data_IF_119849359981
#
_entry.id   IF_119849359981
#
_cell.length_a   1.000
_cell.length_b   1.000
_cell.length_c   1.000
_cell.angle_alpha   90.00
_cell.angle_beta   90.00
_cell.angle_gamma   90.00
#
_symmetry.space_group_name_H-M   'P 1'
#
loop_
_entity.id
_entity.type
_entity.pdbx_description
1 polymer ?
#
# COMPACT_ATOMS: atom_id res chain seq x y z
N UNK A 1 -5.19 -3.73 -28.57
CA UNK A 1 -3.56 -3.84 -28.09
C UNK A 1 -2.98 -2.56 -27.72
N UNK A 2 -2.69 -3.12 -26.55
CA UNK A 2 -1.85 -2.02 -25.60
C UNK A 2 -0.60 -2.82 -25.07
N UNK A 3 1.08 -2.23 -24.82
CA UNK A 3 1.95 -2.50 -23.88
C UNK A 3 1.72 -1.34 -22.84
N UNK A 4 2.41 -2.00 -21.54
CA UNK A 4 2.67 -1.56 -20.26
C UNK A 4 3.38 -1.58 -19.67
N UNK A 5 4.81 -0.44 -19.75
CA UNK A 5 5.96 -0.89 -19.55
C UNK A 5 6.24 -0.07 -17.44
N UNK A 6 6.34 -0.43 -16.45
CA UNK A 6 7.17 -0.30 -15.31
C UNK A 6 8.21 -0.68 -15.29
N UNK A 7 9.28 -0.14 -14.18
CA UNK A 7 10.47 -0.32 -14.26
C UNK A 7 10.73 -1.87 -13.89
N UNK A 8 10.25 -2.51 -13.51
CA UNK A 8 10.52 -3.85 -13.24
C UNK A 8 9.40 -4.81 -14.20
N UNK A 9 9.03 -4.69 -15.03
CA UNK A 9 8.17 -5.21 -15.93
C UNK A 9 7.65 -5.07 -17.08
N UNK A 10 7.13 -5.45 -18.11
CA UNK A 10 6.36 -5.11 -19.23
C UNK A 10 5.06 -6.20 -19.29
N UNK A 11 4.43 -5.33 -19.69
CA UNK A 11 3.46 -6.30 -19.69
C UNK A 11 2.23 -5.77 -20.87
N UNK A 12 1.97 -6.88 -22.07
CA UNK A 12 1.44 -7.13 -23.57
C UNK A 12 -0.14 -7.43 -22.91
N UNK A 13 -0.88 -6.49 -23.47
CA UNK A 13 -2.51 -6.57 -23.90
C UNK A 13 -3.12 -7.01 -25.03
N UNK A 14 -3.70 -7.76 -25.73
CA UNK A 14 -4.32 -8.11 -26.54
C UNK A 14 -3.23 -8.57 -28.08
N UNK A 15 -2.57 -9.76 -27.86
CA UNK A 15 -1.41 -9.86 -28.58
C UNK A 15 -2.17 -10.33 -30.02
N UNK A 16 -1.48 -10.02 -31.31
CA UNK A 16 -1.87 -10.46 -32.31
C UNK A 16 -1.72 -11.57 -32.82
N UNK A 17 -1.00 -12.91 -32.03
CA UNK A 17 -1.03 -14.01 -32.35
C UNK A 17 -2.21 -15.45 -32.67
N UNK A 18 -2.46 -16.08 -33.53
CA UNK A 18 -3.02 -16.58 -34.04
C UNK A 18 -3.49 -17.82 -32.44
N UNK A 19 -4.55 -17.85 -32.35
CA UNK A 19 -5.52 -18.38 -30.91
C UNK A 19 -5.05 -20.48 -31.10
N UNK A 20 -5.17 -20.65 -32.19
CA UNK A 20 -4.61 -22.14 -32.25
C UNK A 20 -3.15 -21.95 -32.31
N UNK A 21 -2.00 -21.48 -32.83
CA UNK A 21 -0.73 -21.65 -32.66
C UNK A 21 -0.74 -21.46 -31.22
N UNK A 22 -1.06 -20.81 -30.43
CA UNK A 22 -0.76 -20.44 -29.00
C UNK A 22 -1.31 -21.91 -28.13
N UNK A 23 -2.66 -22.40 -28.32
CA UNK A 23 -2.80 -23.50 -28.03
C UNK A 23 -1.87 -24.70 -28.21
N UNK A 24 -1.60 -24.74 -29.43
CA UNK A 24 -0.61 -25.94 -29.71
C UNK A 24 0.64 -25.60 -29.08
N UNK A 25 0.93 -23.90 -28.72
CA UNK A 25 2.70 -24.47 -27.64
C UNK A 25 2.00 -24.45 -26.26
N UNK A 26 1.06 -24.40 -25.87
CA UNK A 26 0.26 -25.11 -25.07
C UNK A 26 0.90 -26.04 -24.40
N UNK A 27 -0.25 -26.78 -25.15
CA UNK A 27 0.16 -28.48 -25.56
C UNK A 27 1.76 -28.84 -25.69
N UNK A 28 1.82 -28.21 -26.65
CA UNK A 28 3.93 -28.61 -26.42
C UNK A 28 4.46 -28.36 -25.30
N UNK A 29 4.41 -27.81 -24.49
CA UNK A 29 5.22 -27.20 -23.24
C UNK A 29 4.72 -28.36 -21.86
N UNK A 30 3.48 -28.24 -22.01
CA UNK A 30 2.80 -29.38 -21.03
C UNK A 30 3.12 -30.69 -21.22
N UNK A 31 3.52 -31.21 -22.74
CA UNK A 31 4.76 -32.44 -22.60
C UNK A 31 5.94 -32.57 -22.39
N UNK A 32 6.59 -31.31 -22.64
CA UNK A 32 7.36 -31.24 -22.20
C UNK A 32 7.98 -31.35 -20.55
N UNK A 33 6.39 -30.88 -19.60
CA UNK A 33 7.36 -30.89 -18.44
C UNK A 33 6.56 -32.39 -18.12
N UNK A 34 6.23 -33.30 -19.21
CA UNK A 34 5.70 -34.40 -18.49
C UNK A 34 7.29 -34.75 -18.51
N UNK A 35 7.81 -34.92 -19.38
CA UNK A 35 9.12 -35.36 -19.91
C UNK A 35 10.64 -35.34 -19.60
N UNK A 36 9.94 -34.04 -18.52
CA UNK A 36 11.32 -33.85 -18.06
C UNK A 36 11.49 -34.61 -16.65
N UNK A 37 12.79 -34.53 -16.23
CA UNK A 37 13.42 -35.36 -14.76
C UNK A 37 13.32 -34.31 -14.22
N UNK A 38 14.01 -32.89 -14.58
CA UNK A 38 14.19 -31.38 -13.20
C UNK A 38 13.35 -30.97 -12.67
N UNK A 39 13.19 -31.07 -11.51
CA UNK A 39 12.43 -30.28 -11.06
C UNK A 39 12.46 -28.62 -11.65
N UNK A 40 13.70 -28.21 -11.48
CA UNK A 40 13.95 -26.77 -11.81
C UNK A 40 12.83 -26.39 -13.31
N UNK A 41 13.53 -26.87 -14.30
CA UNK A 41 12.72 -27.33 -15.39
C UNK A 41 11.69 -27.12 -15.77
N UNK A 42 10.30 -28.29 -15.03
CA UNK A 42 9.01 -28.35 -14.51
C UNK A 42 8.31 -27.06 -14.12
N UNK A 43 9.19 -26.34 -13.06
CA UNK A 43 8.93 -25.13 -12.32
C UNK A 43 8.77 -24.00 -13.14
N UNK A 44 10.30 -23.90 -14.23
CA UNK A 44 10.32 -22.99 -15.94
C UNK A 44 9.18 -22.91 -16.64
N UNK A 45 8.91 -24.38 -16.99
CA UNK A 45 8.00 -24.71 -18.09
C UNK A 45 6.79 -24.23 -17.37
N UNK A 46 6.19 -24.66 -16.08
CA UNK A 46 4.85 -24.47 -15.54
C UNK A 46 4.30 -22.82 -15.66
N UNK A 47 5.68 -22.05 -15.07
CA UNK A 47 5.37 -20.96 -15.25
C UNK A 47 5.21 -20.01 -16.50
N UNK A 48 6.05 -20.44 -17.60
CA UNK A 48 5.70 -20.05 -19.54
C UNK A 48 4.06 -20.83 -19.42
N UNK A 49 3.58 -21.83 -19.31
CA UNK A 49 2.22 -22.49 -19.53
C UNK A 49 1.35 -21.56 -18.43
N UNK A 50 1.49 -20.96 -17.33
CA UNK A 50 1.05 -19.99 -16.77
C UNK A 50 0.13 -18.76 -17.28
N UNK A 51 1.46 -18.49 -18.30
CA UNK A 51 1.65 -16.74 -18.67
C UNK A 51 1.02 -17.08 -20.30
N UNK A 52 1.18 -17.91 -20.86
CA UNK A 52 0.30 -18.18 -22.08
C UNK A 52 -1.15 -18.68 -21.98
N UNK A 53 -1.46 -19.54 -20.96
CA UNK A 53 -2.77 -20.26 -20.75
C UNK A 53 -3.93 -18.92 -19.80
N UNK A 54 -2.77 -18.94 -18.90
CA UNK A 54 -3.87 -17.46 -18.09
C UNK A 54 -4.54 -15.97 -18.77
N UNK A 55 -3.68 -15.71 -19.81
CA UNK A 55 -3.66 -14.38 -20.52
C UNK A 55 -4.12 -13.06 -19.23
N UNK A 56 -4.46 -12.40 -19.77
CA UNK A 56 -4.87 -10.94 -19.42
C UNK A 56 -6.22 -10.19 -19.28
N UNK A 57 -6.43 -10.23 -18.24
CA UNK A 57 -7.97 -9.15 -17.66
C UNK A 57 -7.81 -8.03 -17.98
N UNK A 58 -8.90 -7.29 -18.43
CA UNK A 58 -8.76 -5.84 -18.72
C UNK A 58 -9.92 -5.19 -18.11
N UNK A 59 -9.51 -4.84 -17.24
CA UNK A 59 -10.63 -3.83 -16.59
C UNK A 59 -10.74 -2.32 -16.70
N UNK A 60 -11.95 -1.95 -17.75
CA UNK A 60 -12.27 -0.59 -18.15
C UNK A 60 -13.18 0.15 -17.08
N UNK A 61 -12.66 1.21 -16.30
CA UNK A 61 -13.24 1.80 -15.60
C UNK A 61 -13.69 3.29 -16.12
N UNK A 62 -15.42 3.30 -16.05
CA UNK A 62 -16.59 4.60 -16.47
C UNK A 62 -16.51 5.68 -16.04
N UNK A 63 -16.53 7.02 -15.80
CA UNK A 63 -17.16 7.69 -14.53
C UNK A 63 -17.55 9.21 -15.38
N UNK A 64 -18.74 10.21 -15.60
CA UNK A 64 -18.96 11.54 -15.58
C UNK A 64 -17.65 12.60 -16.09
N UNK A 65 -17.07 12.17 -14.97
CA UNK A 65 -16.17 13.32 -15.23
C UNK A 65 -14.29 12.88 -15.26
N UNK A 66 -13.78 13.47 -15.80
CA UNK A 66 -12.11 12.74 -15.96
C UNK A 66 -11.68 12.94 -14.39
N UNK A 67 -12.16 13.53 -13.70
CA UNK A 67 -12.11 13.72 -12.27
C UNK A 67 -12.22 12.59 -10.90
N UNK A 68 -13.35 12.53 -11.47
CA UNK A 68 -14.25 10.88 -10.85
C UNK A 68 -13.57 9.31 -11.50
N UNK A 69 -12.76 9.88 -12.72
CA UNK A 69 -12.47 8.54 -13.64
C UNK A 69 -10.99 8.09 -12.85
N UNK A 70 -10.30 9.30 -12.52
CA UNK A 70 -9.03 9.22 -11.79
C UNK A 70 -9.19 8.85 -10.71
N UNK A 71 -10.01 9.20 -10.34
CA UNK A 71 -10.56 8.42 -8.67
C UNK A 71 -11.04 7.14 -8.68
N UNK A 72 -12.36 6.88 -9.02
CA UNK A 72 -12.02 5.22 -9.60
C UNK A 72 -11.00 4.55 -9.65
N UNK A 73 -10.72 4.75 -11.08
CA UNK A 73 -9.19 4.35 -11.46
C UNK A 73 -7.98 4.00 -10.24
N UNK A 74 -7.70 4.92 -9.43
CA UNK A 74 -6.79 4.73 -8.59
C UNK A 74 -7.46 3.66 -7.37
N UNK A 75 -8.52 3.98 -6.57
CA UNK A 75 -9.40 2.97 -5.66
C UNK A 75 -9.16 1.89 -6.47
N UNK A 76 -8.95 1.32 -7.80
CA UNK A 76 -9.48 -0.05 -8.48
C UNK A 76 -8.34 -0.90 -8.28
N UNK A 77 -7.00 0.08 -9.07
CA UNK A 77 -5.89 0.10 -8.59
C UNK A 77 -5.39 -0.67 -6.84
N UNK A 78 -5.79 0.23 -6.12
CA UNK A 78 -5.50 -0.21 -4.69
C UNK A 78 -6.40 -1.43 -4.74
N UNK A 79 -7.38 -1.82 -4.86
CA UNK A 79 -8.42 -2.54 -4.27
C UNK A 79 -7.70 -4.19 -5.22
N UNK A 80 -7.34 -3.48 -6.33
CA UNK A 80 -6.59 -4.77 -6.85
C UNK A 80 -5.34 -5.53 -6.28
N UNK A 81 -4.42 -4.38 -6.11
CA UNK A 81 -3.11 -4.93 -5.34
C UNK A 81 -3.83 -5.47 -3.69
N UNK A 82 -4.48 -4.78 -3.13
CA UNK A 82 -4.73 -5.27 -1.88
C UNK A 82 -5.50 -6.73 -2.03
N UNK A 83 -6.06 -6.84 -2.87
CA UNK A 83 -6.70 -8.52 -3.16
C UNK A 83 -5.64 -9.23 -3.49
N UNK A 84 -4.92 -9.25 -4.13
CA UNK A 84 -3.57 -10.31 -4.75
C UNK A 84 -2.80 -10.34 -3.18
N UNK A 85 -2.39 -9.07 -2.73
CA UNK A 85 -1.64 -9.25 -1.22
C UNK A 85 -2.44 -10.34 -0.19
N UNK A 86 -3.92 -10.11 -0.06
CA UNK A 86 -4.92 -10.91 0.82
C UNK A 86 -4.70 -12.56 -0.22
N UNK A 87 -4.60 -12.87 -0.95
CA UNK A 87 -4.04 -14.02 -1.65
C UNK A 87 -2.79 -14.82 -1.50
N UNK A 88 -1.64 -13.70 -1.41
CA UNK A 88 -0.30 -14.25 -1.70
C UNK A 88 -0.22 -14.75 0.55
N UNK A 89 -0.65 -13.59 1.45
CA UNK A 89 -0.28 -14.16 3.01
C UNK A 89 -1.42 -13.75 3.18
N UNK A 90 -2.50 -14.31 3.36
CA UNK A 90 -3.89 -13.87 4.32
C UNK A 90 -4.27 -12.21 4.34
N UNK A 91 -5.61 -12.77 5.28
CA UNK A 91 -5.79 -11.20 6.01
C UNK A 91 -6.28 -11.39 7.33
N UNK A 92 -6.17 -9.86 8.07
CA UNK A 92 -6.25 -9.84 9.38
C UNK A 92 -7.54 -8.98 9.12
N UNK A 93 -7.98 -9.18 10.67
CA UNK A 93 -9.07 -7.93 11.06
C UNK A 93 -8.55 -6.53 10.72
N UNK A 94 -9.53 -5.89 10.15
CA UNK A 94 -8.84 -4.66 9.64
C UNK A 94 -8.85 -3.31 10.55
N UNK A 95 -9.24 -1.99 10.43
CA UNK A 95 -9.75 -0.44 11.07
C UNK A 95 -8.54 -0.83 12.33
N UNK A 96 -7.33 -1.14 12.38
CA UNK A 96 -6.15 -0.98 13.06
C UNK A 96 -6.14 -2.41 14.23
N UNK A 97 -7.57 -2.71 14.16
CA UNK A 97 -7.32 -3.56 15.66
C UNK A 97 -6.41 -4.43 15.45
N UNK A 98 -6.17 -5.23 14.20
CA UNK A 98 -4.96 -6.32 14.61
C UNK A 98 -3.64 -5.57 14.87
N UNK A 99 -3.38 -4.39 14.76
CA UNK A 99 -1.77 -3.84 15.34
C UNK A 99 -2.29 -3.75 16.74
N UNK A 100 -2.84 -3.52 17.35
CA UNK A 100 -3.54 -3.10 18.98
C UNK A 100 -3.31 -4.47 19.51
N UNK A 101 -3.91 -5.05 19.30
CA UNK A 101 -3.59 -6.56 19.35
C UNK A 101 -2.60 -7.74 19.53
N UNK A 102 -1.95 -6.92 18.34
CA UNK A 102 -0.37 -7.75 18.32
C UNK A 102 0.49 -7.08 18.87
N UNK A 103 0.10 -5.35 19.49
CA UNK A 103 1.37 -5.02 20.35
C UNK A 103 1.42 -5.54 22.12
N UNK A 104 0.47 -6.16 22.11
CA UNK A 104 0.31 -7.04 23.27
C UNK A 104 1.64 -7.91 23.83
N UNK A 105 1.97 -8.27 22.81
CA UNK A 105 3.47 -9.25 22.96
C UNK A 105 4.13 -8.26 23.27
N UNK A 106 4.49 -6.92 23.06
CA UNK A 106 5.49 -5.96 23.48
C UNK A 106 4.76 -5.77 25.09
N UNK A 107 4.01 -6.06 25.55
CA UNK A 107 4.10 -5.94 27.15
C UNK A 107 5.50 -6.48 27.90
N UNK A 108 5.48 -5.78 29.05
CA UNK A 108 6.92 -5.72 29.58
C UNK A 108 8.12 -5.59 28.95
N UNK A 109 8.10 -4.58 28.11
CA UNK A 109 9.24 -3.97 27.20
C UNK A 109 10.11 -5.07 26.91
N UNK A 110 9.82 -6.53 26.39
CA UNK A 110 10.71 -8.00 26.11
C UNK A 110 11.75 -7.71 27.20
N UNK A 111 11.65 -7.66 28.55
CA UNK A 111 12.34 -7.77 29.48
C UNK A 111 14.00 -6.65 28.91
N UNK A 112 13.84 -5.94 28.03
CA UNK A 112 14.89 -4.39 27.80
C UNK A 112 14.77 -3.98 29.23
N UNK A 113 15.97 -3.16 28.87
CA UNK A 113 16.33 -2.10 30.24
C UNK A 113 16.40 -0.45 29.09
N UNK A 114 16.43 0.41 30.12
CA UNK A 114 17.08 1.92 29.68
C UNK A 114 16.44 2.07 28.06
N UNK A 115 17.38 2.20 26.89
CA UNK A 115 17.30 3.52 26.30
C UNK A 115 15.98 2.03 24.94
N UNK A 116 16.86 0.82 25.06
CA UNK A 116 16.30 -0.40 24.37
C UNK A 116 14.26 -0.71 24.51
N UNK A 117 14.14 -0.25 26.13
CA UNK A 117 12.92 -0.32 26.58
C UNK A 117 11.61 1.02 25.79
N UNK A 118 12.23 1.88 26.09
CA UNK A 118 12.12 2.96 25.61
C UNK A 118 11.38 2.68 23.73
N UNK A 119 12.51 2.26 23.54
CA UNK A 119 12.25 1.74 21.95
C UNK A 119 11.13 0.56 21.75
N UNK A 120 10.63 -0.24 22.22
CA UNK A 120 9.66 -0.41 22.71
C UNK A 120 8.57 -0.57 22.61
N UNK A 121 8.19 0.47 23.82
CA UNK A 121 6.85 1.35 24.46
C UNK A 121 6.81 2.03 22.96
N UNK A 122 7.97 2.70 22.31
CA UNK A 122 7.62 3.79 21.38
C UNK A 122 6.71 2.58 20.16
N UNK A 123 7.66 1.96 19.95
CA UNK A 123 6.47 1.00 18.45
C UNK A 123 5.23 0.40 19.19
N UNK A 124 5.39 -0.18 20.18
CA UNK A 124 3.77 -0.23 21.50
C UNK A 124 2.59 1.06 20.77
N UNK A 125 3.26 1.90 21.35
CA UNK A 125 2.10 3.20 21.17
C UNK A 125 1.83 3.41 19.77
N UNK A 126 2.85 3.17 18.76
CA UNK A 126 2.52 3.15 17.39
C UNK A 126 1.88 2.78 16.55
N UNK A 127 1.81 1.11 17.13
CA UNK A 127 0.74 0.67 16.94
C UNK A 127 -0.90 0.76 17.08
N UNK A 128 -1.07 1.63 17.99
CA UNK A 128 -2.11 1.97 18.44
C UNK A 128 -3.04 3.47 17.68
N UNK A 129 -2.06 4.08 16.84
CA UNK A 129 -2.70 5.76 16.26
C UNK A 129 -2.72 5.26 14.73
N UNK A 130 -3.43 4.08 14.16
CA UNK A 130 -3.99 3.96 13.02
C UNK A 130 -5.45 3.90 13.36
N UNK A 131 -6.01 2.82 14.30
CA UNK A 131 -7.15 2.69 15.44
C UNK A 131 -7.53 3.99 15.50
N UNK A 132 -6.29 5.06 16.59
CA UNK A 132 -6.84 6.64 16.78
C UNK A 132 -7.78 7.22 15.96
N UNK A 133 -6.41 7.36 14.79
CA UNK A 133 -6.66 8.51 13.60
C UNK A 133 -7.99 7.67 12.97
N UNK A 134 -8.63 6.58 12.59
CA UNK A 134 -9.46 5.72 12.61
C UNK A 134 -11.15 6.93 13.03
N UNK A 135 -10.76 6.33 14.78
CA UNK A 135 -11.75 7.05 15.65
C UNK A 135 -12.04 8.00 15.39
N UNK A 136 -11.13 9.06 15.32
CA UNK A 136 -10.61 10.07 15.45
C UNK A 136 -11.61 11.05 14.18
N UNK A 137 -11.57 10.40 13.05
CA UNK A 137 -11.69 10.84 11.67
C UNK A 137 -13.45 10.62 11.97
N UNK A 138 -14.13 9.53 12.82
CA UNK A 138 -15.36 9.32 12.62
C UNK A 138 -15.65 10.19 13.85
N UNK A 139 -14.71 11.26 14.51
CA UNK A 139 -15.75 11.79 15.64
C UNK A 139 -15.99 11.54 16.96
N UNK A 140 -14.89 10.05 17.49
CA UNK A 140 -14.52 9.83 18.99
C UNK A 140 -13.72 10.18 19.39
N UNK A 141 -13.87 9.57 20.70
CA UNK A 141 -12.55 9.85 21.37
C UNK A 141 -11.43 8.65 20.45
N UNK A 142 -10.52 8.69 20.10
CA UNK A 142 -9.44 7.94 19.50
C UNK A 142 -8.90 6.96 20.19
N UNK A 143 -8.06 7.59 21.87
CA UNK A 143 -7.06 6.56 22.83
C UNK A 143 -8.20 5.92 23.43
N UNK A 144 -9.57 6.48 23.81
CA UNK A 144 -10.57 5.59 24.52
C UNK A 144 -11.36 4.34 23.52
N UNK A 145 -11.64 4.81 22.12
CA UNK A 145 -11.72 3.46 20.95
C UNK A 145 -10.63 2.44 21.32
N UNK A 146 -9.34 2.88 21.27
CA UNK A 146 -8.29 1.80 21.65
C UNK A 146 -8.28 1.22 22.65
N UNK A 147 -8.15 1.54 23.80
CA UNK A 147 -8.41 0.84 24.97
C UNK A 147 -9.71 0.62 25.29
N UNK A 148 -10.63 0.47 24.85
CA UNK A 148 -11.80 -0.75 24.84
C UNK A 148 -11.22 -1.52 23.30
N UNK A 149 -11.18 -1.32 22.58
CA UNK A 149 -10.61 -2.26 21.52
C UNK A 149 -9.41 -3.52 22.14
N UNK A 150 -8.56 -2.84 22.47
CA UNK A 150 -7.39 -3.90 22.87
C UNK A 150 -8.48 -4.78 24.17
N UNK A 151 -9.26 -4.93 25.03
CA UNK A 151 -9.97 -5.67 26.25
C UNK A 151 -10.72 -6.06 25.18
N UNK A 152 -11.26 -6.26 23.93
CA UNK A 152 -11.71 -7.37 22.94
C UNK A 152 -11.27 -8.61 23.06
N UNK A 153 -11.75 -9.29 22.32
CA UNK A 153 -11.50 -10.38 21.38
C UNK A 153 -10.16 -9.94 20.14
N UNK A 154 -9.25 -10.87 20.03
CA UNK A 154 -8.62 -10.32 18.89
C UNK A 154 -9.36 -10.64 17.41
N UNK A 155 -10.27 -10.69 16.81
CA UNK A 155 -11.18 -10.80 16.28
C UNK A 155 -12.35 -9.84 16.01
N UNK A 156 -12.39 -9.05 17.28
CA UNK A 156 -13.22 -8.16 17.86
C UNK A 156 -12.53 -6.57 17.43
N UNK A 157 -13.50 -5.65 16.88
CA UNK A 157 -12.50 -4.27 16.95
C UNK A 157 -13.79 -3.21 17.12
N UNK A 158 -13.32 -2.12 16.83
CA UNK A 158 -14.51 -1.05 16.60
C UNK A 158 -14.72 -1.05 14.35
N UNK A 159 -15.75 -1.09 14.60
CA UNK A 159 -15.99 -0.64 12.72
C UNK A 159 -17.00 1.02 12.58
N UNK A 160 -15.68 1.70 12.59
CA UNK A 160 -16.54 3.24 12.47
C UNK A 160 -17.40 4.11 11.16
N UNK A 161 -17.66 2.80 10.51
CA UNK A 161 -18.85 2.92 8.98
C UNK A 161 -19.99 2.91 9.88
N UNK A 162 -20.25 2.15 11.09
CA UNK A 162 -21.26 1.89 11.66
C UNK A 162 -21.59 2.19 13.18
N UNK A 163 -20.60 3.08 13.35
CA UNK A 163 -20.36 2.96 15.13
C UNK A 163 -20.27 2.03 16.06
N UNK A 164 -20.27 1.10 15.62
CA UNK A 164 -20.56 -0.58 16.54
C UNK A 164 -19.22 -1.40 16.87
N UNK A 165 -18.87 -1.96 17.70
CA UNK A 165 -17.91 -2.49 18.13
C UNK A 165 -18.80 -3.87 18.01
N UNK A 166 -17.62 -5.04 17.37
CA UNK A 166 -18.48 -5.85 17.16
C UNK A 166 -16.92 -6.93 16.28
N UNK A 167 -17.27 -8.47 15.46
CA UNK A 167 -16.88 -9.31 14.84
C UNK A 167 -16.16 -8.41 13.46
N UNK A 168 -15.14 -7.82 13.82
CA UNK A 168 -14.89 -7.24 12.37
C UNK A 168 -14.48 -7.60 10.72
N UNK A 169 -14.17 -9.22 11.31
CA UNK A 169 -14.48 -10.49 9.97
C UNK A 169 -15.53 -10.52 9.21
N UNK A 170 -17.04 -10.73 10.67
CA UNK A 170 -17.98 -10.56 9.99
C UNK A 170 -18.66 -9.64 9.47
N UNK A 171 -18.29 -8.31 10.03
CA UNK A 171 -18.34 -6.89 9.20
C UNK A 171 -17.81 -6.93 7.88
N UNK A 172 -16.84 -7.23 7.88
CA UNK A 172 -16.58 -7.17 6.18
C UNK A 172 -15.35 -5.97 6.45
N UNK A 173 -14.79 -6.13 7.74
CA UNK A 173 -13.51 -5.07 8.14
C UNK A 173 -12.61 -5.77 8.23
N UNK A 174 -11.43 -5.86 6.65
CA UNK A 174 -10.44 -6.85 6.98
C UNK A 174 -9.43 -5.95 6.35
N UNK A 175 -8.42 -6.69 6.47
CA UNK A 175 -6.78 -6.17 5.90
C UNK A 175 -5.84 -6.94 5.51
N UNK A 176 -5.81 -7.27 4.36
CA UNK A 176 -4.48 -8.33 3.75
C UNK A 176 -2.74 -8.23 4.83
N UNK A 177 -2.67 -9.14 5.26
CA UNK A 177 -1.44 -9.57 6.60
C UNK A 177 -0.31 -8.51 6.12
N UNK A 178 -0.62 -8.74 4.25
CA UNK A 178 1.17 -8.22 3.93
C UNK A 178 1.20 -6.39 3.72
N UNK A 179 -0.16 -5.92 3.91
CA UNK A 179 -0.36 -4.59 4.17
C UNK A 179 -0.01 -3.84 5.14
N UNK A 180 -0.41 -4.48 5.90
CA UNK A 180 -0.64 -4.15 7.87
C UNK A 180 0.96 -4.24 8.12
N UNK A 181 1.64 -5.35 7.70
CA UNK A 181 3.20 -5.72 7.88
C UNK A 181 4.03 -4.55 7.32
N UNK A 182 3.94 -4.62 5.95
CA UNK A 182 4.98 -3.67 5.78
C UNK A 182 4.94 -2.48 5.96
N UNK A 183 2.96 -1.43 6.29
CA UNK A 183 3.23 -0.32 6.46
C UNK A 183 3.83 -0.24 7.80
N UNK A 184 3.68 -1.22 8.95
CA UNK A 184 4.52 -0.92 10.09
C UNK A 184 6.10 -0.69 9.68
N UNK A 185 6.70 -2.14 9.03
CA UNK A 185 8.01 -2.25 8.96
C UNK A 185 8.42 -1.28 8.26
N UNK A 186 8.37 -0.60 7.20
CA UNK A 186 8.70 0.54 6.70
C UNK A 186 8.50 1.57 7.08
N UNK A 187 7.92 2.09 7.98
CA UNK A 187 7.19 3.05 8.55
C UNK A 187 8.72 3.07 9.77
N UNK A 188 9.17 2.01 10.75
CA UNK A 188 9.95 1.87 11.87
C UNK A 188 11.63 2.29 10.86
N UNK A 189 11.57 1.15 9.60
CA UNK A 189 12.84 1.82 8.78
C UNK A 189 12.98 2.99 8.59
N UNK A 190 11.96 3.75 8.20
CA UNK A 190 12.01 5.27 8.03
C UNK A 190 12.42 5.98 9.67
N UNK A 191 11.36 5.90 10.40
CA UNK A 191 11.86 6.33 11.86
C UNK A 191 12.87 5.94 12.62
N UNK A 192 13.32 4.79 12.72
CA UNK A 192 14.80 4.70 12.92
C UNK A 192 15.95 5.28 11.90
N UNK A 193 16.35 5.74 11.00
CA UNK A 193 17.14 6.28 10.39
C UNK A 193 16.82 7.86 10.57
N UNK A 194 15.60 8.23 10.71
CA UNK A 194 15.82 9.49 11.11
C UNK A 194 15.95 10.04 12.16
N UNK A 195 15.68 9.24 13.61
CA UNK A 195 16.09 9.22 14.72
C UNK A 195 17.32 9.31 14.98
N UNK A 196 17.97 8.85 13.85
CA UNK A 196 19.74 8.54 14.24
C UNK A 196 20.33 9.54 13.58
N UNK A 197 19.63 10.39 12.91
CA UNK A 197 19.86 11.46 12.20
C UNK A 197 20.74 12.53 12.85
N UNK A 198 22.14 13.17 13.03
CA UNK A 198 22.42 13.90 13.32
C UNK A 198 22.58 14.83 12.70
N UNK A 199 22.78 15.22 11.39
CA UNK A 199 23.06 16.20 10.44
C UNK A 199 22.18 15.87 9.18
N UNK A 200 21.79 17.13 8.23
CA UNK A 200 21.61 17.36 7.35
C UNK A 200 21.66 18.71 5.96
N UNK A 201 22.17 18.06 5.55
CA UNK A 201 22.86 18.94 4.42
C UNK A 201 21.67 19.52 3.40
N UNK A 202 21.53 20.74 3.34
CA UNK A 202 20.23 21.23 2.28
C UNK A 202 20.86 22.16 1.03
N UNK A 203 20.61 22.12 0.11
CA UNK A 203 20.84 23.69 -1.00
C UNK A 203 20.43 24.33 -0.33
N UNK A 204 20.72 25.53 -0.55
CA UNK A 204 19.83 27.25 -0.44
C UNK A 204 19.26 27.00 -1.27
N UNK A 205 17.73 27.40 -1.39
CA UNK A 205 16.74 27.90 -2.47
C UNK A 205 17.46 29.21 -3.13
N UNK A 206 17.34 29.08 -4.81
CA UNK A 206 17.41 29.86 -5.47
C UNK A 206 16.83 31.02 -5.04
N UNK A 207 17.28 32.56 -5.13
CA UNK A 207 16.88 33.44 -4.75
C UNK A 207 15.61 33.72 -6.30
N UNK A 208 14.32 33.95 -5.87
CA UNK A 208 13.68 34.52 -7.23
C UNK A 208 14.09 35.43 -7.86
N UNK A 209 13.95 35.10 -8.76
CA UNK A 209 14.44 36.59 -10.08
C UNK A 209 13.92 37.55 -9.71
N UNK A 210 14.58 38.21 -9.56
CA UNK A 210 14.20 39.93 -9.57
C UNK A 210 13.19 40.35 -10.31
N UNK A 211 12.33 40.15 -10.07
CA UNK A 211 10.96 40.92 -11.08
C UNK A 211 11.28 42.45 -11.54
N UNK A 212 12.04 42.26 -12.60
CA UNK A 212 12.42 43.75 -13.33
C UNK A 212 11.25 44.64 -12.92
N UNK A 213 11.54 45.44 -11.86
CA UNK A 213 9.79 46.07 -11.32
C UNK A 213 10.09 47.31 -12.69
N UNK A 214 9.12 47.56 -13.30
CA UNK A 214 8.70 47.81 -14.36
C UNK A 214 9.05 49.19 -14.55
N UNK A 215 9.24 50.18 -15.85
CA UNK A 215 9.68 50.90 -16.48
C UNK A 215 9.12 52.35 -15.85
N UNK A 216 9.72 53.21 -15.45
CA UNK A 216 9.76 54.29 -14.84
C UNK A 216 8.86 55.22 -16.12
N UNK A 217 7.57 55.38 -16.03
CA UNK A 217 6.82 56.18 -16.65
C UNK A 217 7.45 57.71 -16.03
N UNK A 218 8.58 58.21 -16.90
CA UNK A 218 9.28 59.85 -16.44
C UNK A 218 7.62 60.70 -16.64
N UNK A 219 7.64 61.57 -15.60
CA UNK A 219 6.84 62.88 -15.53
C UNK A 219 7.64 64.04 -16.62
N UNK A 220 6.85 64.01 -17.80
CA UNK A 220 7.25 65.25 -18.20
C UNK A 220 7.11 66.84 -18.10
N UNK A 221 7.53 67.32 -17.83
CA UNK A 221 7.54 68.83 -17.23
C UNK A 221 8.74 69.85 -17.50
N UNK A 222 8.51 70.64 -18.51
CA UNK A 222 8.77 72.03 -19.09
C UNK A 222 9.73 72.62 -20.56
N UNK A 223 8.99 72.95 -21.39
CA UNK A 223 9.00 74.33 -21.63
C UNK A 223 10.18 74.63 -21.95
N UNK A 224 10.43 75.92 -22.96
CA UNK A 224 11.40 76.66 -24.07
C UNK A 224 12.47 76.37 -24.75
#
# INVERSE_FOLDING_TARGET
RRIVVSKDATTIIEGAGDKGAVAARVSELRKEIENSDSSWDKEKLQERVAKLAGGVCVIKVGAHTEVELNEKKHRLEDAISATRAAVEEGIVVGGGAALVHAADVLQGDLGFTGDKAVGVRLVRKACDEPLRWIAENAGLEGYVVVAKVRAMKDNEGFNAATDVYGDLAKDGVIDPVKVTRSALANAASIAAMFITTEAVVFERPADAPAEANGHSHGPGGHSH
#
